data_IF_648366222791
#
_entry.id   IF_648366222791
#
_cell.length_a   1.000
_cell.length_b   1.000
_cell.length_c   1.000
_cell.angle_alpha   90.00
_cell.angle_beta   90.00
_cell.angle_gamma   90.00
#
_symmetry.space_group_name_H-M   'P 1'
#
loop_
_entity.id
_entity.type
_entity.pdbx_description
1 polymer ?
#
# COMPACT_ATOMS: atom_id res chain seq x y z
N UNK A 1 21.04 -23.97 -10.15
CA UNK A 1 20.70 -22.72 -10.35
C UNK A 1 19.44 -22.71 -9.19
N UNK A 2 19.47 -21.29 -8.46
CA UNK A 2 18.21 -21.23 -7.57
C UNK A 2 16.96 -20.64 -8.84
N UNK A 3 16.27 -21.42 -8.71
CA UNK A 3 14.57 -20.40 -9.40
C UNK A 3 14.35 -19.37 -8.51
N UNK A 4 13.72 -18.90 -8.88
CA UNK A 4 12.91 -16.98 -8.88
C UNK A 4 11.40 -17.08 -9.76
N UNK A 5 10.19 -17.14 -9.19
CA UNK A 5 9.22 -16.51 -9.81
C UNK A 5 9.07 -14.94 -9.17
N UNK A 6 8.62 -14.51 -10.42
CA UNK A 6 9.03 -12.88 -10.63
C UNK A 6 7.58 -12.13 -11.24
N UNK A 7 6.67 -11.79 -9.98
CA UNK A 7 5.48 -11.21 -10.12
C UNK A 7 5.66 -9.34 -11.25
N UNK A 8 5.17 -10.01 -12.28
CA UNK A 8 5.18 -9.68 -13.56
C UNK A 8 3.99 -8.28 -13.75
N UNK A 9 3.78 -7.04 -13.35
CA UNK A 9 2.85 -5.97 -13.86
C UNK A 9 2.73 -6.09 -14.93
N UNK A 10 4.07 -5.74 -16.02
CA UNK A 10 3.76 -5.65 -17.83
C UNK A 10 4.45 -3.71 -17.67
N UNK A 11 4.72 -3.51 -16.14
CA UNK A 11 5.23 -1.73 -15.94
C UNK A 11 7.06 -2.27 -15.63
N UNK A 12 7.85 -0.66 -15.95
CA UNK A 12 9.14 -1.16 -15.79
C UNK A 12 9.89 -1.68 -15.17
N UNK A 13 9.16 -1.77 -13.34
CA UNK A 13 10.16 -2.02 -12.74
C UNK A 13 10.12 -3.40 -12.11
N UNK A 14 8.82 -4.14 -12.53
CA UNK A 14 8.84 -5.87 -13.09
C UNK A 14 9.55 -6.43 -13.89
N UNK A 15 9.45 -5.62 -15.03
CA UNK A 15 10.05 -6.27 -16.19
C UNK A 15 11.94 -5.58 -15.95
N UNK A 16 12.58 -4.72 -14.99
CA UNK A 16 13.46 -4.75 -15.28
C UNK A 16 14.40 -5.19 -13.76
N UNK A 17 13.34 -6.21 -12.98
CA UNK A 17 13.62 -6.71 -11.92
C UNK A 17 13.80 -7.91 -12.62
N UNK A 18 12.74 -8.80 -13.38
CA UNK A 18 12.74 -10.18 -13.72
C UNK A 18 14.43 -9.89 -14.55
N UNK A 19 14.64 -9.01 -15.45
CA UNK A 19 15.92 -9.01 -16.50
C UNK A 19 17.47 -8.69 -14.95
N UNK A 20 17.43 -8.43 -13.76
CA UNK A 20 18.13 -8.44 -13.11
C UNK A 20 18.93 -9.69 -12.75
N UNK A 21 17.93 -10.50 -12.17
CA UNK A 21 17.52 -11.93 -11.43
C UNK A 21 18.25 -12.53 -12.42
N UNK A 22 18.01 -12.33 -14.22
CA UNK A 22 18.23 -13.31 -15.13
C UNK A 22 19.97 -13.30 -15.30
N UNK A 23 19.71 -11.73 -15.46
CA UNK A 23 21.78 -11.70 -15.46
C UNK A 23 22.52 -12.01 -14.18
N UNK A 24 22.14 -11.88 -12.82
CA UNK A 24 22.21 -12.87 -11.58
C UNK A 24 22.44 -14.15 -12.16
N UNK A 25 22.05 -14.50 -12.84
CA UNK A 25 22.07 -16.18 -13.35
C UNK A 25 21.11 -17.33 -12.70
N UNK A 26 19.74 -16.57 -11.68
CA UNK A 26 18.93 -17.12 -11.80
C UNK A 26 17.90 -17.44 -12.62
N UNK A 27 17.31 -19.07 -12.88
CA UNK A 27 16.31 -19.45 -13.53
C UNK A 27 15.04 -18.40 -13.71
N UNK A 28 14.54 -17.67 -14.08
CA UNK A 28 13.58 -16.95 -13.98
C UNK A 28 12.15 -17.32 -14.66
N UNK A 29 11.06 -17.10 -13.82
CA UNK A 29 9.55 -17.77 -14.36
C UNK A 29 8.55 -16.25 -13.98
N UNK A 30 8.28 -15.82 -14.89
CA UNK A 30 7.32 -14.62 -14.82
C UNK A 30 5.94 -14.98 -14.32
N UNK A 31 5.54 -14.12 -13.53
CA UNK A 31 3.93 -14.70 -12.91
C UNK A 31 2.92 -13.14 -12.95
N UNK A 32 1.92 -13.35 -13.34
CA UNK A 32 0.95 -12.03 -13.66
C UNK A 32 0.05 -12.54 -12.56
N UNK A 33 -0.77 -12.07 -11.89
CA UNK A 33 -2.32 -11.99 -11.52
C UNK A 33 -3.61 -11.29 -11.94
N UNK A 34 -4.20 -12.38 -12.19
CA UNK A 34 -5.65 -11.76 -12.93
C UNK A 34 -6.73 -11.25 -11.77
N UNK A 35 -6.75 -9.97 -11.66
CA UNK A 35 -7.90 -9.43 -10.05
C UNK A 35 -9.54 -9.24 -10.89
N UNK A 36 -9.16 -9.08 -12.14
CA UNK A 36 -10.58 -8.28 -12.61
C UNK A 36 -11.71 -9.92 -12.98
N UNK A 37 -12.67 -9.63 -12.13
CA UNK A 37 -13.81 -10.77 -12.66
C UNK A 37 -14.85 -10.23 -13.86
N UNK A 38 -14.58 -11.03 -14.95
CA UNK A 38 -15.88 -10.78 -15.99
C UNK A 38 -17.20 -10.20 -15.48
N UNK A 39 -17.46 -9.69 -16.22
CA UNK A 39 -19.06 -8.99 -15.85
C UNK A 39 -19.33 -8.41 -14.72
N UNK A 40 -18.27 -7.51 -14.14
CA UNK A 40 -18.24 -6.30 -13.50
C UNK A 40 -18.07 -5.47 -14.40
N UNK A 41 -18.88 -4.35 -13.61
CA UNK A 41 -18.95 -3.15 -14.93
C UNK A 41 -17.84 -1.76 -13.88
N UNK A 42 -17.44 -1.39 -14.96
CA UNK A 42 -16.12 -0.16 -14.69
C UNK A 42 -16.40 0.63 -14.85
N UNK A 43 -16.31 1.85 -13.95
CA UNK A 43 -16.83 3.39 -13.78
C UNK A 43 -15.59 4.19 -13.74
N UNK A 44 -14.32 3.54 -13.53
CA UNK A 44 -13.12 4.23 -13.48
C UNK A 44 -12.58 4.79 -15.08
N UNK A 45 -11.34 5.11 -15.26
CA UNK A 45 -11.16 5.60 -16.11
C UNK A 45 -10.04 5.03 -16.93
N UNK A 46 -10.39 4.25 -18.01
CA UNK A 46 -10.11 3.01 -18.66
C UNK A 46 -8.64 3.50 -19.19
N UNK A 47 -8.07 4.63 -19.45
CA UNK A 47 -6.38 5.31 -19.80
C UNK A 47 -5.56 5.15 -19.05
N UNK A 48 -6.32 5.06 -17.64
CA UNK A 48 -5.17 5.21 -16.70
C UNK A 48 -4.85 4.03 -15.98
N UNK A 49 -3.54 3.68 -16.06
CA UNK A 49 -3.17 3.04 -15.56
C UNK A 49 -3.18 2.64 -14.18
N UNK A 50 -3.82 1.66 -12.98
CA UNK A 50 -4.29 1.30 -12.02
C UNK A 50 -4.03 -0.81 -11.34
N UNK A 51 -3.79 -0.72 -10.79
CA UNK A 51 -3.49 -2.24 -10.71
C UNK A 51 -5.22 -2.93 -10.12
N UNK A 52 -6.25 -2.30 -9.83
CA UNK A 52 -7.46 -3.02 -10.34
C UNK A 52 -8.59 -2.44 -10.73
N UNK A 53 -8.43 -2.79 -12.62
CA UNK A 53 -8.82 -2.39 -13.86
C UNK A 53 -9.12 -3.29 -14.52
N UNK A 54 -10.45 -3.10 -15.42
CA UNK A 54 -10.63 -4.49 -16.42
C UNK A 54 -9.73 -4.34 -17.61
N UNK A 55 -8.66 -3.30 -17.76
CA UNK A 55 -7.44 -3.16 -18.65
C UNK A 55 -6.54 -4.78 -18.54
N UNK A 56 -6.90 -5.38 -17.38
CA UNK A 56 -5.85 -6.84 -17.43
C UNK A 56 -5.83 -7.44 -18.26
N UNK A 57 -6.29 -7.52 -19.20
CA UNK A 57 -5.43 -8.37 -20.48
C UNK A 57 -4.55 -7.30 -21.35
N UNK A 58 -4.47 -6.09 -21.35
CA UNK A 58 -3.50 -5.68 -21.84
C UNK A 58 -2.23 -5.75 -21.12
N UNK A 59 -2.60 -5.53 -19.37
CA UNK A 59 -1.46 -5.19 -18.78
C UNK A 59 -0.69 -7.07 -18.73
N UNK A 60 -1.73 -7.84 -18.64
CA UNK A 60 -1.03 -9.55 -19.29
C UNK A 60 -0.34 -9.46 -20.58
N UNK A 61 -0.74 -8.79 -21.90
CA UNK A 61 -0.19 -9.04 -22.77
C UNK A 61 1.12 -8.52 -23.00
N UNK A 62 1.34 -6.96 -22.02
CA UNK A 62 2.06 -6.68 -21.91
C UNK A 62 3.29 -7.14 -21.08
N UNK A 63 3.02 -7.88 -19.76
CA UNK A 63 3.60 -8.81 -18.68
C UNK A 63 4.35 -10.24 -19.69
N UNK A 64 3.60 -10.41 -20.62
CA UNK A 64 3.58 -11.47 -21.39
C UNK A 64 5.24 -11.31 -22.72
N UNK A 65 4.89 -9.94 -22.96
CA UNK A 65 6.02 -9.38 -24.46
C UNK A 65 6.97 -9.10 -23.86
N UNK A 66 6.93 -8.77 -22.50
CA UNK A 66 8.47 -8.66 -21.52
C UNK A 66 9.15 -9.99 -21.54
N UNK A 67 8.32 -10.98 -20.83
CA UNK A 67 8.76 -12.46 -20.65
C UNK A 67 9.50 -13.40 -22.73
N UNK A 68 8.78 -12.92 -23.34
CA UNK A 68 9.15 -13.97 -24.47
C UNK A 68 10.17 -12.98 -24.85
N UNK A 69 10.90 -11.64 -24.96
CA UNK A 69 11.68 -10.92 -25.00
C UNK A 69 12.49 -11.06 -24.13
N UNK A 70 12.75 -11.36 -23.11
CA UNK A 70 13.51 -11.75 -21.61
C UNK A 70 14.04 -13.67 -21.78
N UNK A 71 13.20 -14.32 -23.28
CA UNK A 71 13.18 -15.47 -23.10
C UNK A 71 13.06 -16.38 -21.74
N UNK A 72 12.04 -15.95 -20.70
CA UNK A 72 11.13 -16.78 -19.92
C UNK A 72 10.17 -16.87 -19.68
N UNK A 73 9.77 -18.24 -19.23
CA UNK A 73 8.19 -17.99 -19.09
C UNK A 73 7.53 -17.49 -18.01
N UNK A 74 5.71 -17.55 -18.59
CA UNK A 74 5.08 -16.64 -18.02
C UNK A 74 4.06 -17.57 -17.35
N UNK A 75 3.19 -17.51 -16.80
CA UNK A 75 2.13 -18.03 -16.21
C UNK A 75 1.00 -16.65 -15.49
N UNK A 76 -0.41 -17.14 -15.44
CA UNK A 76 -1.03 -16.11 -15.05
C UNK A 76 -1.99 -17.03 -13.85
N UNK A 77 -2.08 -16.19 -13.12
CA UNK A 77 -2.76 -17.04 -12.03
C UNK A 77 -4.16 -16.18 -11.62
N UNK A 78 -5.87 -16.79 -11.89
CA UNK A 78 -6.72 -16.06 -11.20
C UNK A 78 -6.64 -15.97 -9.77
N UNK A 79 -6.97 -15.00 -9.51
CA UNK A 79 -7.10 -14.85 -7.71
C UNK A 79 -8.48 -13.87 -7.62
N UNK A 80 -8.91 -13.46 -8.18
CA UNK A 80 -10.10 -12.48 -8.64
C UNK A 80 -10.60 -12.86 -7.25
N UNK A 81 -11.24 -14.00 -7.02
CA UNK A 81 -12.13 -14.68 -5.71
C UNK A 81 -11.54 -14.30 -4.19
N UNK A 82 -10.57 -14.72 -4.28
CA UNK A 82 -9.75 -13.97 -2.66
C UNK A 82 -9.36 -12.75 -2.98
N UNK A 83 -9.32 -12.13 -3.78
CA UNK A 83 -8.98 -10.54 -4.24
C UNK A 83 -9.90 -9.83 -3.33
N UNK A 84 -11.29 -9.92 -4.29
CA UNK A 84 -12.87 -9.69 -3.56
C UNK A 84 -13.11 -9.76 -2.13
N UNK A 85 -12.83 -11.05 -1.79
CA UNK A 85 -13.35 -11.40 -0.58
C UNK A 85 -12.03 -11.15 0.62
N UNK A 86 -11.36 -10.48 0.50
CA UNK A 86 -10.12 -9.74 1.00
C UNK A 86 -9.91 -8.66 1.16
N UNK A 87 -9.22 -8.03 -0.21
CA UNK A 87 -8.59 -6.75 0.12
C UNK A 87 -9.92 -6.21 -0.56
N UNK A 88 -11.13 -6.31 -0.98
CA UNK A 88 -12.29 -5.17 -1.49
C UNK A 88 -13.18 -5.65 -0.32
N UNK A 89 -13.35 -6.75 0.46
CA UNK A 89 -13.68 -6.81 1.56
C UNK A 89 -13.59 -5.74 2.58
N UNK A 90 -12.25 -5.74 2.92
CA UNK A 90 -12.13 -4.93 3.71
C UNK A 90 -11.88 -3.41 3.67
N UNK A 91 -11.58 -3.35 2.26
CA UNK A 91 -11.79 -1.85 1.80
C UNK A 91 -13.11 -0.77 2.34
N UNK A 92 -13.96 -2.11 1.86
CA UNK A 92 -15.34 -1.67 1.98
C UNK A 92 -15.79 -1.44 3.59
N UNK A 93 -15.47 -2.64 4.54
CA UNK A 93 -15.59 -2.46 5.94
C UNK A 93 -14.78 -1.46 6.25
N UNK A 94 -13.71 -0.99 5.79
CA UNK A 94 -13.14 0.07 6.76
C UNK A 94 -13.91 1.62 6.40
N UNK A 95 -14.33 1.93 4.99
CA UNK A 95 -14.70 2.72 4.51
C UNK A 95 -16.05 2.93 4.77
N UNK A 96 -16.48 1.91 5.60
CA UNK A 96 -18.33 2.26 5.63
C UNK A 96 -18.27 2.09 7.49
N UNK A 97 -17.14 1.96 8.32
CA UNK A 97 -16.97 1.68 9.57
C UNK A 97 -16.31 3.31 9.54
N UNK A 98 -16.34 4.62 8.57
CA UNK A 98 -15.56 5.64 8.94
C UNK A 98 -14.22 6.15 8.66
N UNK A 99 -13.20 5.09 8.84
CA UNK A 99 -11.98 4.67 8.35
C UNK A 99 -11.59 4.96 7.09
N UNK A 100 -9.95 5.10 6.61
CA UNK A 100 -9.73 5.49 5.70
C UNK A 100 -8.58 4.00 5.34
N UNK A 101 -9.13 2.77 5.02
CA UNK A 101 -8.32 1.61 4.70
C UNK A 101 -6.79 1.75 3.20
N UNK A 102 -5.80 1.07 3.60
CA UNK A 102 -4.96 1.32 2.71
C UNK A 102 -5.19 -0.39 1.95
N UNK A 103 -5.71 -0.52 0.73
CA UNK A 103 -5.70 -1.96 -0.19
C UNK A 103 -4.75 -2.34 -0.06
N UNK A 104 -3.34 -1.79 -1.13
CA UNK A 104 -1.64 -1.54 -1.14
C UNK A 104 -1.10 -2.79 0.04
N UNK A 105 -1.48 -2.57 0.95
CA UNK A 105 -0.49 -3.28 2.29
C UNK A 105 -1.50 -4.51 2.45
N UNK A 106 -2.40 -4.45 2.01
CA UNK A 106 -3.54 -6.05 2.29
C UNK A 106 -3.17 -6.95 0.91
N UNK A 107 -3.18 -6.46 -0.20
CA UNK A 107 -2.63 -6.99 -1.44
C UNK A 107 -0.95 -7.01 -1.35
N UNK A 108 -0.37 -6.78 -0.65
CA UNK A 108 0.92 -7.60 -0.44
C UNK A 108 0.96 -8.28 0.44
N UNK A 109 0.54 -7.90 1.33
CA UNK A 109 0.62 -9.10 2.43
C UNK A 109 -0.11 -10.09 2.19
N UNK A 110 -1.81 -10.56 1.68
CA UNK A 110 -2.23 -11.85 1.81
C UNK A 110 -2.43 -12.05 -0.29
N UNK A 111 -2.07 -10.95 -0.89
CA UNK A 111 -2.14 -11.20 -2.50
C UNK A 111 -0.82 -11.56 -2.83
N UNK A 112 0.09 -10.71 -3.15
CA UNK A 112 0.87 -10.83 -3.55
C UNK A 112 2.27 -12.22 -3.30
N UNK A 113 2.36 -11.46 -1.64
CA UNK A 113 3.42 -12.27 -1.06
C UNK A 113 2.67 -13.46 -0.46
N UNK A 114 1.67 -13.63 -0.69
CA UNK A 114 0.10 -14.80 -0.06
C UNK A 114 -0.08 -15.87 -0.88
N UNK A 115 -1.23 -15.46 -1.51
CA UNK A 115 -1.55 -16.05 -2.30
C UNK A 115 -1.27 -16.56 -3.73
N UNK A 116 -0.85 -15.41 -4.34
CA UNK A 116 0.17 -15.95 -5.86
C UNK A 116 1.36 -16.86 -5.48
N UNK A 117 1.72 -16.71 -4.36
CA UNK A 117 2.69 -17.43 -3.95
C UNK A 117 2.75 -19.06 -3.87
N UNK A 118 1.49 -18.93 -3.50
CA UNK A 118 0.54 -20.64 -2.74
C UNK A 118 -0.21 -20.99 -4.04
N UNK A 119 -0.50 -20.34 -4.92
CA UNK A 119 -1.11 -20.64 -5.73
C UNK A 119 -0.51 -21.18 -7.36
N UNK A 120 0.72 -20.30 -7.63
CA UNK A 120 1.56 -20.49 -7.94
C UNK A 120 2.35 -22.33 -8.24
N UNK A 121 2.64 -22.57 -6.09
CA UNK A 121 2.69 -23.91 -6.11
C UNK A 121 1.86 -24.55 -6.45
N UNK A 122 0.53 -24.62 -6.44
CA UNK A 122 -0.15 -25.60 -6.46
C UNK A 122 -0.59 -25.72 -7.82
N UNK A 123 -0.10 -24.70 -8.85
CA UNK A 123 -0.25 -24.92 -10.12
C UNK A 123 1.27 -25.82 -10.64
N UNK A 124 1.84 -26.26 -9.44
CA UNK A 124 3.00 -27.21 -10.10
C UNK A 124 4.38 -26.38 -10.70
N UNK A 125 4.73 -24.73 -10.00
CA UNK A 125 5.51 -24.18 -10.23
C UNK A 125 6.36 -24.60 -9.19
N UNK A 126 7.76 -24.37 -9.67
CA UNK A 126 8.72 -24.52 -8.30
C UNK A 126 9.75 -23.67 -8.08
N UNK A 127 9.99 -22.99 -7.27
CA UNK A 127 11.01 -21.74 -7.01
C UNK A 127 11.19 -22.13 -5.61
N UNK A 128 12.09 -21.36 -5.43
CA UNK A 128 13.56 -21.35 -4.17
C UNK A 128 12.45 -19.93 -3.88
N UNK A 129 12.48 -18.20 -4.52
CA UNK A 129 12.28 -17.02 -4.34
C UNK A 129 11.04 -16.71 -5.05
N UNK A 130 10.79 -15.91 -4.08
CA UNK A 130 9.71 -14.94 -4.78
C UNK A 130 9.94 -13.48 -4.97
N UNK A 131 9.80 -12.62 -6.10
CA UNK A 131 10.86 -11.54 -6.46
C UNK A 131 9.61 -10.47 -6.92
N UNK A 132 9.62 -9.63 -6.89
CA UNK A 132 8.85 -8.27 -6.82
C UNK A 132 9.99 -6.81 -7.38
N UNK A 133 9.46 -6.11 -8.18
CA UNK A 133 9.75 -4.79 -8.45
C UNK A 133 9.45 -3.89 -7.18
N UNK A 134 9.73 -3.92 -6.38
CA UNK A 134 9.49 -2.97 -4.93
C UNK A 134 10.67 -2.32 -4.66
N UNK A 135 10.84 -1.02 -4.50
CA UNK A 135 12.13 -0.36 -3.66
C UNK A 135 12.09 -0.55 -2.25
N UNK A 136 12.61 -1.59 -1.81
CA UNK A 136 13.23 -2.13 -0.57
C UNK A 136 14.01 -2.97 -0.42
N UNK A 137 14.50 -3.28 0.66
CA UNK A 137 15.89 -3.90 0.98
C UNK A 137 15.35 -4.95 2.42
N UNK A 138 15.98 -6.17 2.22
CA UNK A 138 15.67 -7.38 3.26
C UNK A 138 16.68 -7.59 3.39
N UNK A 139 17.62 -7.87 4.61
CA UNK A 139 18.94 -8.13 4.97
C UNK A 139 18.53 -8.95 6.36
N UNK A 140 19.52 -10.29 6.45
CA UNK A 140 19.55 -10.96 7.64
C UNK A 140 20.04 -10.11 8.59
N UNK A 141 19.87 -10.40 10.06
CA UNK A 141 20.63 -9.80 11.01
C UNK A 141 20.42 -10.71 12.28
N UNK A 142 21.18 -11.19 12.57
CA UNK A 142 20.95 -12.41 13.86
C UNK A 142 19.97 -13.55 13.82
N UNK A 143 19.71 -13.62 12.53
CA UNK A 143 18.97 -14.83 12.33
C UNK A 143 17.55 -14.45 11.91
N UNK A 144 17.37 -13.12 11.86
CA UNK A 144 15.74 -12.54 11.55
C UNK A 144 16.31 -11.51 10.25
N UNK A 145 14.95 -11.87 9.63
CA UNK A 145 15.08 -11.13 8.11
C UNK A 145 14.50 -9.46 8.55
N UNK A 146 15.60 -8.54 8.51
CA UNK A 146 14.80 -7.17 8.67
C UNK A 146 14.75 -6.82 7.11
N UNK A 147 13.74 -6.16 7.08
CA UNK A 147 13.13 -5.31 6.10
C UNK A 147 13.45 -3.57 5.91
N UNK A 148 14.26 -3.21 5.07
CA UNK A 148 14.95 -1.83 5.46
C UNK A 148 14.41 -1.01 4.22
N UNK A 149 14.06 0.30 4.19
CA UNK A 149 13.90 1.17 3.39
C UNK A 149 14.77 1.22 2.19
N UNK A 150 14.18 1.51 0.87
CA UNK A 150 15.01 1.57 -0.65
C UNK A 150 15.87 2.81 -0.80
N UNK A 151 16.79 2.53 -0.87
CA UNK A 151 17.86 3.34 -1.49
C UNK A 151 17.22 5.06 -1.61
N UNK A 152 16.70 5.03 -2.95
CA UNK A 152 15.85 5.95 -3.76
C UNK A 152 14.50 6.51 -2.48
N UNK A 153 15.44 7.14 -1.76
CA UNK A 153 13.99 7.82 -0.64
C UNK A 153 12.67 7.94 -1.47
N UNK A 154 12.56 8.65 -2.09
CA UNK A 154 11.15 9.24 -3.06
C UNK A 154 10.52 7.73 -3.77
N UNK A 155 11.30 6.61 -3.54
CA UNK A 155 10.58 5.59 -4.53
C UNK A 155 10.21 4.31 -3.11
N UNK A 156 11.31 4.43 -2.24
CA UNK A 156 10.78 4.17 -0.75
C UNK A 156 9.92 3.21 -0.65
N UNK A 157 9.28 2.18 -0.94
CA UNK A 157 7.73 1.42 -0.80
C UNK A 157 8.12 0.53 0.73
N UNK A 158 9.08 0.50 1.38
CA UNK A 158 8.84 -0.33 2.65
C UNK A 158 7.55 0.33 3.40
N UNK A 159 6.84 1.11 3.59
CA UNK A 159 6.14 1.31 4.71
C UNK A 159 4.54 0.20 3.82
N UNK A 160 4.47 0.32 2.70
CA UNK A 160 3.49 -1.08 1.70
C UNK A 160 3.98 -2.64 2.54
N UNK A 161 5.31 -2.54 2.70
CA UNK A 161 5.75 -4.39 3.26
C UNK A 161 5.76 -4.48 4.47
N UNK A 162 5.68 -3.56 5.62
CA UNK A 162 5.89 -3.95 6.98
C UNK A 162 4.99 -4.78 7.22
N UNK A 163 3.88 -5.56 6.67
CA UNK A 163 3.36 -6.50 6.91
C UNK A 163 3.68 -8.06 6.70
N UNK A 164 4.52 -7.92 6.04
CA UNK A 164 5.61 -9.11 5.56
C UNK A 164 5.88 -9.66 6.84
N UNK A 165 5.53 -11.28 6.57
CA UNK A 165 6.02 -12.11 7.96
C UNK A 165 7.23 -12.49 8.04
N UNK A 166 8.23 -13.11 8.90
CA UNK A 166 9.63 -13.69 8.46
C UNK A 166 9.75 -14.55 7.47
N UNK A 167 8.61 -15.50 7.27
CA UNK A 167 8.66 -16.61 6.26
C UNK A 167 8.64 -16.26 4.89
N UNK A 168 7.65 -14.92 4.55
CA UNK A 168 7.95 -13.91 3.39
C UNK A 168 9.22 -13.41 2.63
N UNK A 169 9.38 -13.00 3.91
CA UNK A 169 10.64 -12.23 4.15
C UNK A 169 12.08 -12.93 3.55
N UNK A 170 11.98 -13.91 3.97
CA UNK A 170 13.19 -14.89 4.26
C UNK A 170 13.14 -15.85 2.53
N UNK A 171 12.43 -15.62 2.19
CA UNK A 171 11.92 -16.21 0.17
C UNK A 171 11.53 -15.04 -0.37
N UNK A 172 11.68 -13.76 0.33
CA UNK A 172 11.56 -12.53 -0.93
C UNK A 172 12.58 -12.10 -1.58
N UNK A 173 12.70 -11.84 -2.89
CA UNK A 173 13.83 -11.14 -3.63
C UNK A 173 13.51 -9.80 -3.58
N UNK A 174 14.09 -8.30 -3.25
CA UNK A 174 13.44 -6.91 -3.56
C UNK A 174 15.02 -6.50 -5.05
N UNK A 175 15.05 -6.84 -6.26
CA UNK A 175 16.24 -6.75 -6.89
C UNK A 175 16.45 -4.95 -7.36
N UNK A 176 15.11 -4.29 -6.70
CA UNK A 176 15.62 -2.78 -6.63
C UNK A 176 15.69 -2.37 -6.00
N UNK A 177 15.29 -2.63 -4.91
CA UNK A 177 16.11 -2.19 -3.30
C UNK A 177 17.53 -1.13 -3.38
N UNK A 178 18.13 -1.79 -4.02
CA UNK A 178 19.26 -0.82 -3.60
C UNK A 178 19.79 -0.08 -4.58
N UNK A 179 18.81 0.07 -5.71
CA UNK A 179 18.84 1.32 -7.09
C UNK A 179 18.05 3.01 -7.09
N UNK A 180 18.39 4.05 -7.94
CA UNK A 180 17.78 4.87 -7.87
C UNK A 180 16.90 4.35 -9.37
N UNK A 181 15.48 5.01 -8.77
CA UNK A 181 14.38 5.10 -10.58
C UNK A 181 14.82 5.60 -11.29
N UNK A 182 16.11 6.63 -11.24
CA UNK A 182 17.00 6.80 -12.83
C UNK A 182 17.63 6.13 -13.59
N UNK A 183 18.17 5.30 -12.63
CA UNK A 183 19.62 4.11 -12.69
C UNK A 183 18.88 2.71 -13.60
N UNK A 184 16.99 2.46 -13.01
CA UNK A 184 15.93 1.60 -13.44
C UNK A 184 15.79 2.16 -14.99
N UNK A 185 15.24 3.52 -14.87
CA UNK A 185 14.70 4.09 -16.42
C UNK A 185 15.85 3.87 -17.37
N UNK A 186 17.00 4.00 -16.94
CA UNK A 186 18.21 3.71 -17.96
C UNK A 186 18.18 2.44 -18.46
N UNK A 187 18.29 1.70 -18.00
CA UNK A 187 18.50 0.37 -17.87
C UNK A 187 16.80 -0.16 -18.73
N UNK A 188 16.40 0.41 -18.43
CA UNK A 188 14.93 0.04 -19.69
C UNK A 188 14.79 0.76 -20.94
N UNK A 189 15.50 2.13 -21.24
CA UNK A 189 15.56 2.85 -22.05
C UNK A 189 17.18 1.99 -23.21
N UNK A 190 17.45 1.93 -22.73
CA UNK A 190 18.79 0.83 -22.88
C UNK A 190 18.34 -0.63 -23.50
N UNK A 191 17.28 -1.39 -22.65
CA UNK A 191 16.60 -2.83 -23.33
C UNK A 191 15.67 -2.11 -24.54
N UNK A 192 14.94 -1.09 -24.35
CA UNK A 192 13.92 -1.11 -25.55
C UNK A 192 12.55 -1.58 -24.79
N UNK A 193 12.66 -2.14 -23.69
CA UNK A 193 11.49 -2.91 -22.94
C UNK A 193 9.99 -1.60 -23.47
N UNK A 194 10.49 -0.78 -22.87
CA UNK A 194 9.14 0.17 -22.92
C UNK A 194 9.25 1.60 -23.37
N UNK A 195 7.98 2.26 -24.15
CA UNK A 195 8.39 3.25 -25.00
C UNK A 195 9.02 4.74 -23.96
N UNK A 196 9.49 5.49 -24.55
CA UNK A 196 9.52 6.67 -24.26
C UNK A 196 8.50 7.26 -23.81
N UNK A 197 8.48 7.99 -22.15
CA UNK A 197 7.32 8.54 -20.97
C UNK A 197 6.46 7.49 -20.84
N UNK A 198 6.44 6.32 -20.60
CA UNK A 198 5.84 5.19 -19.87
C UNK A 198 5.26 5.69 -18.55
N UNK A 199 3.82 5.61 -18.23
CA UNK A 199 3.14 6.18 -17.46
C UNK A 199 4.00 5.29 -16.09
N UNK A 200 4.30 5.16 -14.68
CA UNK A 200 3.59 4.18 -13.57
C UNK A 200 2.07 4.49 -12.91
N UNK A 201 1.77 3.15 -12.77
CA UNK A 201 0.50 3.04 -12.23
C UNK A 201 0.92 3.83 -10.87
N UNK A 202 0.16 4.56 -10.04
CA UNK A 202 -0.08 5.21 -9.09
C UNK A 202 -1.03 4.96 -7.61
N UNK A 203 -2.79 4.67 -8.53
CA UNK A 203 -3.46 4.52 -7.46
C UNK A 203 -3.97 2.64 -8.19
N UNK A 204 -4.50 2.20 -6.59
CA UNK A 204 -5.12 1.15 -6.99
C UNK A 204 -6.34 0.83 -7.83
N UNK A 205 -7.30 1.82 -8.17
CA UNK A 205 -8.48 2.18 -9.01
C UNK A 205 -8.31 3.37 -9.44
N UNK A 206 -8.93 3.56 -10.89
CA UNK A 206 -8.96 4.81 -12.04
C UNK A 206 -10.32 5.40 -11.70
N UNK A 207 -11.30 4.68 -10.70
CA UNK A 207 -12.55 5.73 -10.87
C UNK A 207 -12.51 6.26 -9.32
N UNK A 208 -14.22 6.32 -8.92
CA UNK A 208 -14.33 6.75 -7.73
C UNK A 208 -14.42 5.34 -6.89
N UNK A 209 -13.81 5.86 -5.64
CA UNK A 209 -14.21 4.97 -4.65
C UNK A 209 -15.69 4.62 -4.55
N UNK A 210 -16.15 5.45 -4.46
CA UNK A 210 -18.06 4.83 -3.99
C UNK A 210 -18.25 3.75 -5.05
N UNK A 211 -17.31 3.68 -6.27
CA UNK A 211 -18.18 2.23 -7.26
C UNK A 211 -17.69 1.53 -6.30
N UNK A 212 -16.45 1.32 -5.41
CA UNK A 212 -15.85 -0.54 -5.15
C UNK A 212 -16.93 -0.45 -3.85
N UNK A 213 -17.78 0.06 -3.51
CA UNK A 213 -18.52 0.10 -2.18
C UNK A 213 -19.69 -0.59 -2.14
N UNK A 214 -20.51 -0.53 -3.21
CA UNK A 214 -21.52 -0.56 -3.87
C UNK A 214 -22.93 -0.38 -2.86
N UNK A 215 -22.87 0.77 -2.51
CA UNK A 215 -23.73 1.30 -1.41
C UNK A 215 -24.65 2.71 -2.07
N UNK A 216 -26.08 2.65 -1.36
CA UNK A 216 -26.83 3.52 -1.99
C UNK A 216 -26.55 4.82 -1.65
N UNK A 217 -26.54 5.90 -1.98
CA UNK A 217 -26.08 7.52 -1.29
C UNK A 217 -26.67 7.56 -0.19
N UNK A 218 -26.01 7.86 1.09
CA UNK A 218 -27.21 8.14 2.59
C UNK A 218 -26.79 9.91 2.26
N UNK A 219 -26.92 10.93 2.74
CA UNK A 219 -27.24 12.34 3.12
C UNK A 219 -26.85 12.38 4.61
N UNK A 220 -25.92 13.39 4.30
CA UNK A 220 -26.31 13.61 6.02
C UNK A 220 -25.75 15.24 6.14
N UNK A 221 -25.16 15.66 7.33
CA UNK A 221 -24.79 16.17 7.81
C UNK A 221 -23.42 16.89 7.46
N UNK A 222 -23.11 18.07 7.02
CA UNK A 222 -21.34 18.52 7.25
C UNK A 222 -21.59 19.44 8.64
N UNK A 223 -20.84 19.33 9.56
CA UNK A 223 -21.20 20.23 10.75
C UNK A 223 -19.50 20.79 10.70
N UNK A 224 -19.56 21.76 11.46
CA UNK A 224 -18.22 22.29 12.60
C UNK A 224 -17.67 21.59 13.76
N UNK A 225 -17.12 21.62 14.48
CA UNK A 225 -16.79 21.10 16.06
C UNK A 225 -17.63 21.63 16.94
N UNK A 226 -18.93 22.42 16.44
CA UNK A 226 -19.42 22.64 17.58
C UNK A 226 -20.98 22.03 17.17
N UNK A 227 -21.02 21.57 16.26
CA UNK A 227 -21.66 20.69 15.70
C UNK A 227 -23.34 21.92 14.72
N UNK A 228 -22.64 22.81 14.68
CA UNK A 228 -23.44 23.74 13.59
C UNK A 228 -23.61 22.97 12.19
N UNK A 229 -24.47 23.41 11.50
CA UNK A 229 -24.51 22.63 10.48
C UNK A 229 -24.06 23.50 9.24
N UNK A 230 -23.15 23.43 8.21
CA UNK A 230 -22.40 23.81 6.96
C UNK A 230 -22.74 23.62 6.16
N UNK A 231 -23.12 22.23 5.82
CA UNK A 231 -23.86 22.07 4.47
C UNK A 231 -24.50 20.50 4.23
N UNK A 232 -24.45 19.81 3.64
CA UNK A 232 -24.82 18.51 3.57
C UNK A 232 -24.07 17.61 2.50
N UNK A 233 -23.96 16.27 2.56
CA UNK A 233 -23.42 14.90 1.68
C UNK A 233 -24.15 13.65 1.62
N UNK A 234 -23.65 13.58 1.04
CA UNK A 234 -24.25 12.50 0.16
C UNK A 234 -23.72 10.71 0.17
N UNK A 235 -23.07 11.02 1.32
CA UNK A 235 -22.67 9.50 1.95
C UNK A 235 -20.58 10.06 3.02
N UNK A 236 -20.74 9.26 3.73
CA UNK A 236 -19.56 10.05 4.70
C UNK A 236 -18.29 9.20 3.95
N UNK A 237 -18.62 8.23 3.41
CA UNK A 237 -17.37 7.41 2.37
C UNK A 237 -16.75 7.86 1.78
N UNK A 238 -17.08 9.51 1.15
CA UNK A 238 -16.95 10.06 0.18
C UNK A 238 -15.55 11.43 0.89
N UNK A 239 -15.71 11.11 2.22
CA UNK A 239 -14.62 11.65 2.94
C UNK A 239 -13.88 11.33 3.39
N UNK A 240 -12.52 12.09 3.88
CA UNK A 240 -11.16 11.70 4.53
C UNK A 240 -10.85 12.36 5.11
N UNK A 241 -10.31 12.19 6.70
CA UNK A 241 -9.84 12.78 7.92
C UNK A 241 -8.53 13.74 6.98
N UNK A 242 -8.50 15.22 7.26
CA UNK A 242 -7.73 16.11 6.59
C UNK A 242 -8.03 16.42 5.39
N UNK A 243 -8.81 15.85 4.67
CA UNK A 243 -9.17 16.27 3.26
C UNK A 243 -9.67 18.00 3.08
N UNK A 244 -9.20 18.53 2.20
CA UNK A 244 -9.77 20.15 2.20
C UNK A 244 -10.51 20.35 0.86
N UNK A 245 -10.33 19.52 -0.02
CA UNK A 245 -11.06 19.86 -1.17
C UNK A 245 -12.59 19.24 -1.41
N UNK A 246 -13.00 19.26 -2.29
CA UNK A 246 -14.53 18.65 -2.11
C UNK A 246 -15.57 18.53 -0.94
N UNK A 247 -15.37 19.94 -0.48
CA UNK A 247 -16.35 19.79 1.56
C UNK A 247 -17.72 20.16 0.73
N UNK A 248 -17.50 21.24 -0.53
CA UNK A 248 -18.73 21.40 -0.98
C UNK A 248 -19.24 23.10 0.14
N UNK A 249 -18.61 23.37 1.03
CA UNK A 249 -19.11 24.26 2.28
C UNK A 249 -18.11 25.79 1.85
N UNK A 250 -18.84 26.61 2.36
CA UNK A 250 -17.76 27.99 2.46
C UNK A 250 -17.80 28.13 3.93
N UNK A 251 -16.39 29.29 3.97
CA UNK A 251 -15.53 29.49 5.53
C UNK A 251 -14.85 30.33 4.74
N UNK A 252 -14.66 31.03 6.16
CA UNK A 252 -13.55 32.46 5.83
C UNK A 252 -12.26 31.88 5.82
N UNK A 253 -12.10 30.86 6.16
CA UNK A 253 -10.78 30.15 5.80
C UNK A 253 -10.82 28.64 5.67
N UNK A 254 -9.47 27.71 5.09
CA UNK A 254 -9.86 26.77 4.48
C UNK A 254 -10.36 25.64 5.67
N UNK A 255 -11.34 24.83 5.50
CA UNK A 255 -11.84 23.66 6.28
C UNK A 255 -11.32 22.49 6.36
N UNK A 256 -10.88 22.08 6.57
CA UNK A 256 -10.90 20.42 7.01
C UNK A 256 -11.55 19.03 7.47
N UNK A 257 -11.40 17.91 6.96
CA UNK A 257 -12.54 16.96 7.74
C UNK A 257 -11.36 16.61 9.19
N UNK A 258 -11.94 16.56 10.35
CA UNK A 258 -11.46 16.64 11.44
C UNK A 258 -11.38 15.13 11.84
N UNK A 259 -13.11 14.84 11.98
CA UNK A 259 -13.71 13.23 11.97
C UNK A 259 -14.53 12.83 11.02
N UNK A 260 -15.28 11.90 11.63
CA UNK A 260 -16.33 11.09 10.77
C UNK A 260 -17.13 10.23 11.64
N UNK A 261 -18.67 10.87 11.94
CA UNK A 261 -19.39 10.39 13.08
C UNK A 261 -20.46 9.76 12.34
N UNK A 262 -20.05 8.19 12.32
CA UNK A 262 -20.67 6.94 11.64
C UNK A 262 -22.30 7.27 12.41
N UNK A 263 -22.49 6.96 13.58
CA UNK A 263 -23.68 6.66 14.05
C UNK A 263 -24.35 7.44 14.20
N UNK A 264 -24.06 9.18 13.44
CA UNK A 264 -24.65 10.35 13.37
C UNK A 264 -24.74 10.80 11.79
N UNK A 265 -23.86 10.08 10.74
CA UNK A 265 -23.83 10.09 9.60
C UNK A 265 -23.58 11.50 9.16
N UNK A 266 -22.33 11.65 10.56
CA UNK A 266 -21.56 13.32 10.12
C UNK A 266 -20.52 13.86 9.47
N UNK A 267 -20.13 14.38 9.05
CA UNK A 267 -18.84 15.01 8.76
C UNK A 267 -18.63 16.17 9.43
N UNK A 268 -17.52 15.80 9.91
CA UNK A 268 -16.81 17.12 11.08
C UNK A 268 -16.02 17.67 10.23
N UNK A 269 -16.01 18.67 10.30
CA UNK A 269 -14.98 20.17 9.66
C UNK A 269 -14.23 20.84 10.71
N UNK A 270 -13.27 21.24 10.63
CA UNK A 270 -12.67 22.04 11.46
C UNK A 270 -11.47 23.36 10.87
N UNK A 271 -10.84 24.24 10.94
CA UNK A 271 -9.47 24.83 11.07
C UNK A 271 -8.34 23.50 11.06
N UNK A 272 -7.09 24.11 9.94
CA UNK A 272 -6.01 23.41 10.09
C UNK A 272 -5.66 23.02 11.36
N UNK A 273 -5.34 24.10 12.20
CA UNK A 273 -5.23 23.54 13.97
C UNK A 273 -5.72 22.64 14.80
N UNK A 274 -7.10 21.91 14.56
CA UNK A 274 -7.91 20.86 14.31
C UNK A 274 -7.34 19.70 13.76
N UNK A 275 -6.59 19.54 12.84
CA UNK A 275 -5.99 18.49 12.22
C UNK A 275 -4.86 17.94 12.87
N UNK A 276 -3.49 18.16 13.88
CA UNK A 276 -2.83 18.07 14.38
C UNK A 276 -2.94 17.02 15.53
N UNK A 277 -1.83 16.13 15.28
CA UNK A 277 -1.85 15.32 16.43
C UNK A 277 -0.28 14.83 17.10
N UNK A 278 -0.65 14.65 18.15
CA UNK A 278 0.68 14.62 19.23
C UNK A 278 1.05 12.93 19.17
N UNK A 279 -0.04 12.26 19.30
CA UNK A 279 0.14 10.77 19.92
C UNK A 279 -1.33 10.40 18.81
N UNK A 280 -0.32 8.99 18.08
CA UNK A 280 -0.92 8.04 17.55
C UNK A 280 -1.11 6.76 17.69
N UNK A 281 -1.83 6.11 18.17
CA UNK A 281 -2.20 4.33 18.67
C UNK A 281 -2.59 3.56 17.25
N UNK A 282 -2.13 2.24 17.81
CA UNK A 282 -2.20 1.24 16.42
C UNK A 282 -2.33 0.09 16.84
N UNK A 283 -2.99 -0.85 16.29
CA UNK A 283 -3.96 -2.61 17.04
C UNK A 283 -3.22 -3.24 15.24
N UNK A 284 -3.49 -4.20 16.22
CA UNK A 284 -3.37 -5.42 14.42
C UNK A 284 -1.73 -5.43 14.40
N UNK A 285 -0.92 -5.60 15.18
CA UNK A 285 0.47 -5.21 15.14
C UNK A 285 1.05 -6.28 14.00
N UNK A 286 2.40 -5.92 13.39
CA UNK A 286 3.35 -6.90 12.67
C UNK A 286 5.03 -6.43 13.31
N UNK A 287 5.72 -7.48 13.85
CA UNK A 287 6.56 -7.34 14.38
C UNK A 287 7.52 -7.58 13.52
N UNK A 288 8.31 -6.82 12.43
CA UNK A 288 9.13 -7.11 11.49
C UNK A 288 10.19 -7.47 11.47
N UNK A 289 11.52 -6.36 12.41
CA UNK A 289 12.76 -6.79 12.26
C UNK A 289 13.30 -6.71 13.81
N UNK A 290 11.87 -6.92 14.38
CA UNK A 290 12.32 -7.02 16.14
C UNK A 290 11.47 -7.83 16.27
N UNK A 291 11.46 -8.56 17.72
CA UNK A 291 10.39 -9.72 17.88
C UNK A 291 9.36 -9.17 19.12
N UNK A 292 9.64 -7.68 19.49
CA UNK A 292 8.78 -6.71 20.38
C UNK A 292 9.57 -5.68 20.64
N UNK A 293 9.21 -4.71 21.67
CA UNK A 293 9.82 -3.52 22.36
C UNK A 293 9.61 -3.65 23.67
N UNK A 294 11.13 -4.18 24.04
CA UNK A 294 11.12 -4.26 25.33
C UNK A 294 11.04 -3.21 26.70
N UNK A 295 10.87 -2.06 26.30
CA UNK A 295 10.79 -0.55 26.71
C UNK A 295 10.76 0.22 25.52
N UNK A 296 10.45 1.42 26.11
CA UNK A 296 9.75 2.55 25.07
C UNK A 296 11.34 3.05 24.58
N UNK A 297 11.16 3.50 23.31
CA UNK A 297 12.30 3.49 22.70
C UNK A 297 12.10 4.69 21.84
N UNK A 298 13.21 5.63 21.35
CA UNK A 298 13.33 6.80 20.41
C UNK A 298 13.31 5.98 19.42
N UNK A 299 12.48 6.67 18.31
CA UNK A 299 12.47 5.97 16.93
C UNK A 299 11.98 7.33 15.59
N UNK A 300 11.81 6.86 14.83
CA UNK A 300 10.95 7.68 13.93
C UNK A 300 9.39 7.08 13.20
N UNK A 301 8.26 7.56 12.62
CA UNK A 301 7.57 6.58 12.51
C UNK A 301 7.10 7.88 10.97
N UNK A 302 6.42 6.85 10.13
CA UNK A 302 5.28 7.10 9.27
C UNK A 302 3.77 7.17 9.67
N UNK A 303 2.89 7.59 9.23
CA UNK A 303 1.31 7.66 9.76
C UNK A 303 0.59 7.91 8.55
N UNK A 304 1.36 7.46 7.12
CA UNK A 304 0.84 7.24 5.59
C UNK A 304 2.34 7.40 4.54
N UNK A 305 1.50 6.72 3.39
CA UNK A 305 2.77 6.34 2.57
C UNK A 305 3.95 7.70 1.79
N UNK A 306 2.91 8.29 1.81
CA UNK A 306 3.92 9.74 1.08
C UNK A 306 4.68 10.79 1.89
N UNK A 307 4.46 10.39 3.45
CA UNK A 307 5.09 10.74 4.27
C UNK A 307 6.55 10.76 4.70
N UNK A 308 7.36 11.62 5.29
CA UNK A 308 8.30 11.41 5.76
C UNK A 308 8.19 11.16 7.40
N UNK A 309 9.14 9.88 7.89
CA UNK A 309 9.52 9.86 9.32
C UNK A 309 9.52 10.85 9.78
N UNK A 310 8.61 10.84 11.16
CA UNK A 310 8.93 12.14 12.10
C UNK A 310 9.84 11.19 13.28
N UNK A 311 10.23 12.06 14.00
CA UNK A 311 11.25 11.46 15.14
C UNK A 311 10.00 11.35 16.44
N UNK A 312 9.94 10.19 17.08
CA UNK A 312 8.46 10.15 18.15
C UNK A 312 9.43 9.30 19.53
N UNK A 313 8.43 9.15 20.47
CA UNK A 313 9.29 8.13 21.51
C UNK A 313 8.00 6.73 21.22
N UNK A 314 8.42 5.74 20.96
CA UNK A 314 7.58 4.59 20.74
C UNK A 314 7.55 3.29 22.02
N UNK A 315 6.15 2.93 22.51
CA UNK A 315 6.14 2.02 23.66
C UNK A 315 5.02 1.30 23.42
N UNK A 316 4.63 -0.04 24.15
CA UNK A 316 3.14 -0.42 23.69
C UNK A 316 2.64 0.05 24.94
N UNK A 317 1.60 0.63 24.82
CA UNK A 317 0.42 0.80 26.10
C UNK A 317 0.12 -0.33 27.16
N UNK A 318 -0.70 0.18 28.25
CA UNK A 318 -1.35 -0.75 28.83
C UNK A 318 -3.08 -2.25 27.90
N UNK A 319 -3.29 -1.42 26.68
CA UNK A 319 -4.16 -2.09 26.02
C UNK A 319 -3.41 -2.47 24.75
N UNK A 320 -2.23 -3.03 24.73
CA UNK A 320 -0.98 -3.90 23.89
C UNK A 320 -1.26 -2.77 23.09
N UNK A 321 -1.13 -1.66 22.28
CA UNK A 321 -1.26 -0.77 21.01
C UNK A 321 0.00 -0.30 21.09
N UNK A 322 0.47 -0.41 19.86
CA UNK A 322 1.43 0.96 19.64
C UNK A 322 1.52 2.11 19.75
N UNK A 323 2.08 2.41 20.24
CA UNK A 323 1.86 4.25 20.68
C UNK A 323 2.73 4.61 20.08
N UNK A 324 2.67 5.98 19.49
CA UNK A 324 4.02 7.02 19.02
C UNK A 324 3.77 8.14 19.52
N UNK A 325 4.21 8.71 20.37
CA UNK A 325 4.05 10.04 20.96
C UNK A 325 5.84 10.81 20.15
N UNK A 326 4.78 11.98 19.37
CA UNK A 326 6.04 12.87 18.16
C UNK A 326 6.55 13.65 18.58
N UNK A 327 7.72 13.84 18.54
CA UNK A 327 8.56 14.66 18.83
C UNK A 327 8.02 16.56 18.54
N UNK A 328 7.68 16.02 17.30
CA UNK A 328 6.90 16.90 16.32
C UNK A 328 5.39 16.69 15.95
N UNK A 329 4.41 17.26 16.65
CA UNK A 329 3.09 16.83 15.92
C UNK A 329 2.98 16.73 14.22
N UNK A 330 2.05 15.79 13.92
CA UNK A 330 1.89 15.05 13.03
C UNK A 330 0.56 15.62 12.43
N UNK A 331 -0.24 15.90 10.91
CA UNK A 331 -0.86 16.16 10.44
C UNK A 331 -1.83 15.57 9.51
N UNK A 332 -3.52 15.57 10.25
CA UNK A 332 -4.20 13.69 9.67
C UNK A 332 -3.69 12.74 9.84
N UNK A 333 -3.28 12.34 10.77
CA UNK A 333 -3.08 10.72 11.22
C UNK A 333 -4.68 10.45 11.27
N UNK A 334 -4.90 9.46 10.33
CA UNK A 334 -6.36 9.02 9.86
C UNK A 334 -6.30 7.45 10.64
N UNK A 335 -7.57 6.83 11.11
CA UNK A 335 -7.64 5.55 11.44
C UNK A 335 -7.82 4.71 10.39
N UNK A 336 -7.55 3.37 10.09
CA UNK A 336 -7.65 2.82 8.79
C UNK A 336 -6.20 2.80 8.15
N UNK A 337 -5.41 3.90 8.51
CA UNK A 337 -4.30 3.95 7.88
C UNK A 337 -3.44 2.80 8.60
N UNK A 338 -2.09 3.20 8.36
CA UNK A 338 -0.95 2.71 8.92
C UNK A 338 0.14 3.32 9.87
N UNK A 339 0.71 3.33 10.98
CA UNK A 339 1.50 3.72 12.04
C UNK A 339 2.55 2.52 11.87
N UNK A 340 3.85 3.18 10.90
CA UNK A 340 5.29 2.04 10.49
C UNK A 340 6.28 2.85 11.44
N UNK A 341 7.00 2.19 12.01
CA UNK A 341 7.75 2.49 12.82
C UNK A 341 9.35 2.32 12.21
N UNK A 342 10.56 2.66 12.46
CA UNK A 342 11.97 2.82 11.53
C UNK A 342 13.23 3.54 12.71
N UNK A 343 13.85 2.42 12.79
CA UNK A 343 15.30 3.17 13.54
C UNK A 343 16.12 2.88 12.05
N UNK A 344 16.55 4.16 11.82
CA UNK A 344 17.12 4.30 10.83
C UNK A 344 16.17 4.37 9.69
N UNK A 345 16.87 3.05 8.31
CA UNK A 345 16.24 2.52 7.31
C UNK A 345 15.60 1.03 7.80
N UNK A 346 15.87 0.92 8.70
CA UNK A 346 14.98 -0.27 9.28
C UNK A 346 13.47 -0.33 10.00
N UNK A 347 12.56 -1.08 9.22
CA UNK A 347 11.19 -1.17 9.81
C UNK A 347 11.31 -1.74 10.92
N UNK A 348 11.12 -1.35 11.80
CA UNK A 348 10.92 -2.75 13.01
C UNK A 348 9.71 -2.71 13.13
N UNK A 349 8.54 -2.10 13.34
CA UNK A 349 7.13 -2.79 13.33
C UNK A 349 6.19 -1.94 12.48
N UNK A 350 4.77 -2.01 12.97
CA UNK A 350 3.56 -1.30 12.07
C UNK A 350 2.35 -2.28 12.30
N UNK A 351 1.18 -1.18 12.83
CA UNK A 351 0.10 -1.66 12.69
C UNK A 351 -0.81 -0.39 12.56
N UNK A 352 -2.43 -0.87 12.04
CA UNK A 352 -3.18 0.03 11.64
C UNK A 352 -3.59 1.08 12.77
N UNK A 353 -3.38 2.23 12.23
CA UNK A 353 -3.90 3.13 12.96
C UNK A 353 -5.30 2.89 13.37
N UNK A 354 -5.80 3.46 14.97
CA UNK A 354 -6.96 3.15 15.99
C UNK A 354 -7.38 4.51 16.40
N UNK A 355 -6.20 5.17 17.11
CA UNK A 355 -6.80 6.56 17.63
C UNK A 355 -6.04 7.11 17.59
N UNK A 356 -5.79 8.80 17.75
CA UNK A 356 -5.10 9.77 17.77
C UNK A 356 -5.76 10.84 18.74
N UNK A 357 -4.44 11.28 19.31
CA UNK A 357 -5.02 12.52 20.24
C UNK A 357 -3.96 13.70 19.82
#
# INVERSE_FOLDING_TARGET
>A
MKRVLVGMSGGIDSSIAAYLLKKQGYQVHGVTMSLWKDGRVFHGDATKDACFSPNKKEEIDKAKAICDKLGIEHTVLDISDLYESTVLKNFRDEYLSGRTPNPCIWCNQKIKFGAMVEYARAAGLQFDYFATGHYARIEEENGRFCLKRGLDPLKDQSYFLYRLSQRQLSTTLFPLGGMSKAAVRAIDVELGFHPEGQSESQDFYSGSYADLLDVEPAPGDIVDTEGRVLGRHNGIWNYTIGQRKGLGVSAPKPLYVISLDVAKNRVVVGYEESTVNTTVRAINLNWVSVEELPAPIHASAKIRSTGTPVACEVRIDEQDRLCAVFDTPVKAATPGQSLVVYDNDKVLAGGIIDSVD
#
